data_IF_054455142264
#
_entry.id   IF_054455142264
#
_cell.length_a   1.000
_cell.length_b   1.000
_cell.length_c   1.000
_cell.angle_alpha   90.00
_cell.angle_beta   90.00
_cell.angle_gamma   90.00
#
_symmetry.space_group_name_H-M   'P 1'
#
loop_
_entity.id
_entity.type
_entity.pdbx_description
1 polymer ?
#
# COMPACT_ATOMS: atom_id res chain seq x y z
N UNK A 1 16.72 -11.31 -14.36
CA UNK A 1 17.54 -11.87 -13.45
C UNK A 1 19.00 -10.77 -12.92
N UNK A 2 18.34 -10.12 -11.35
CA UNK A 2 19.35 -9.15 -11.06
C UNK A 2 20.57 -10.45 -10.12
N UNK A 3 21.90 -9.76 -10.61
CA UNK A 3 22.93 -10.12 -10.38
C UNK A 3 23.63 -9.28 -9.14
N UNK A 4 24.18 -10.14 -8.16
CA UNK A 4 24.61 -9.38 -7.05
C UNK A 4 26.30 -8.78 -7.69
N UNK A 5 27.40 -8.37 -7.01
CA UNK A 5 28.52 -8.01 -7.60
C UNK A 5 29.62 -9.14 -7.43
N UNK A 6 30.51 -9.37 -8.13
CA UNK A 6 31.39 -10.14 -7.59
C UNK A 6 32.68 -9.35 -7.88
N UNK A 7 34.18 -9.97 -7.94
CA UNK A 7 35.27 -9.61 -7.40
C UNK A 7 35.49 -8.66 -8.68
N UNK A 8 35.05 -8.86 -9.95
CA UNK A 8 35.37 -7.99 -11.24
C UNK A 8 34.34 -7.03 -12.05
N UNK A 9 32.80 -7.25 -10.92
CA UNK A 9 31.75 -6.85 -11.74
C UNK A 9 31.04 -6.21 -10.57
N UNK A 10 30.48 -4.67 -10.83
CA UNK A 10 29.29 -4.32 -9.98
C UNK A 10 28.17 -4.53 -10.36
N UNK A 11 26.99 -4.87 -9.51
CA UNK A 11 25.63 -4.59 -9.05
C UNK A 11 25.08 -4.66 -10.30
N UNK A 12 24.61 -5.43 -11.03
CA UNK A 12 23.19 -5.10 -12.25
C UNK A 12 22.26 -5.21 -11.96
N UNK A 13 21.67 -3.90 -11.67
CA UNK A 13 19.99 -3.84 -11.08
C UNK A 13 18.99 -3.48 -12.86
N UNK A 14 17.82 -4.08 -12.56
CA UNK A 14 16.88 -4.09 -13.70
C UNK A 14 15.98 -3.15 -13.09
N UNK A 15 14.90 -2.59 -14.33
CA UNK A 15 13.58 -1.93 -13.79
C UNK A 15 13.03 -3.10 -12.70
N UNK A 16 11.67 -2.58 -12.39
CA UNK A 16 11.02 -3.38 -11.65
C UNK A 16 10.03 -3.74 -12.48
N UNK A 17 9.52 -4.81 -12.82
CA UNK A 17 8.04 -5.32 -13.78
C UNK A 17 6.78 -4.35 -13.47
N UNK A 18 6.11 -4.93 -14.49
CA UNK A 18 4.04 -4.91 -14.24
C UNK A 18 3.88 -4.90 -13.14
N UNK A 19 2.95 -4.00 -12.34
CA UNK A 19 2.40 -3.98 -11.26
C UNK A 19 3.47 -4.04 -9.88
N UNK A 20 4.67 -3.69 -10.14
CA UNK A 20 5.68 -3.88 -9.00
C UNK A 20 6.56 -2.65 -8.42
N UNK A 21 6.85 -2.26 -7.45
CA UNK A 21 7.62 -1.47 -6.87
C UNK A 21 8.98 -1.50 -6.01
N UNK A 22 10.07 -0.33 -5.99
CA UNK A 22 10.92 -0.77 -5.21
C UNK A 22 11.21 0.70 -4.27
N UNK A 23 10.73 1.16 -3.37
CA UNK A 23 10.78 2.70 -3.04
C UNK A 23 12.27 3.10 -2.38
N UNK A 24 13.07 2.06 -2.04
CA UNK A 24 14.47 2.18 -1.10
C UNK A 24 15.32 1.49 -1.80
N UNK A 25 16.69 2.21 -1.88
CA UNK A 25 18.08 1.52 -2.40
C UNK A 25 18.15 0.06 -1.79
N UNK A 26 18.15 -0.83 -2.37
CA UNK A 26 17.94 -2.26 -1.96
C UNK A 26 19.18 -3.10 -3.08
N UNK A 27 19.24 -4.43 -2.71
CA UNK A 27 20.14 -5.22 -3.00
C UNK A 27 19.14 -6.59 -3.49
N UNK A 28 17.89 -6.12 -3.75
CA UNK A 28 16.77 -7.32 -3.58
C UNK A 28 16.98 -8.10 -4.76
N UNK A 29 16.44 -9.42 -4.91
CA UNK A 29 16.49 -10.18 -6.32
C UNK A 29 15.06 -9.66 -6.59
N UNK A 30 14.42 -9.11 -6.25
CA UNK A 30 12.72 -8.79 -6.58
C UNK A 30 12.26 -7.61 -6.27
N UNK A 31 11.39 -7.05 -6.97
CA UNK A 31 10.64 -5.89 -6.60
C UNK A 31 8.98 -6.22 -5.75
N UNK A 32 9.14 -5.60 -4.84
CA UNK A 32 7.72 -5.93 -4.01
C UNK A 32 6.62 -5.70 -5.17
N UNK A 33 5.33 -6.38 -5.27
CA UNK A 33 3.87 -6.49 -5.75
C UNK A 33 3.48 -5.14 -5.23
N UNK A 34 2.49 -4.52 -6.07
CA UNK A 34 1.76 -4.00 -5.62
C UNK A 34 0.21 -4.46 -4.44
N UNK A 35 0.00 -3.57 -3.44
CA UNK A 35 -1.26 -4.43 -2.73
C UNK A 35 -2.01 -4.22 -3.70
N UNK A 36 -3.63 -5.10 -3.70
CA UNK A 36 -4.42 -4.61 -3.84
C UNK A 36 -5.21 -3.87 -3.01
N UNK A 37 -6.33 -3.36 -3.12
CA UNK A 37 -7.56 -2.69 -2.99
C UNK A 37 -8.49 -2.86 -3.72
N UNK A 38 -9.04 -4.05 -2.59
CA UNK A 38 -10.02 -5.21 -2.77
C UNK A 38 -11.49 -4.67 -2.66
N UNK A 39 -12.15 -4.03 -3.27
CA UNK A 39 -13.54 -3.37 -3.15
C UNK A 39 -14.47 -4.67 -2.23
N UNK A 40 -13.93 -5.64 -2.34
CA UNK A 40 -14.67 -6.53 -0.85
C UNK A 40 -14.16 -6.71 0.22
N UNK A 41 -13.39 -5.86 0.46
CA UNK A 41 -12.36 -5.15 1.56
C UNK A 41 -13.33 -3.53 2.31
N UNK A 42 -13.93 -3.25 1.75
CA UNK A 42 -14.79 -2.03 1.61
C UNK A 42 -13.31 -0.76 1.07
N UNK A 43 -11.60 -1.44 0.21
CA UNK A 43 -11.00 -0.57 0.12
C UNK A 43 -11.07 0.09 -1.49
N UNK A 44 -10.57 1.46 -1.38
CA UNK A 44 -10.26 1.59 -2.81
C UNK A 44 -9.58 2.51 -3.51
N UNK A 45 -8.50 2.98 -4.40
CA UNK A 45 -7.19 3.49 -4.23
C UNK A 45 -7.55 4.77 -4.44
N UNK A 46 -6.35 5.13 -3.58
CA UNK A 46 -6.53 6.53 -3.43
C UNK A 46 -5.31 6.68 -4.53
N UNK A 47 -3.95 6.33 -4.62
CA UNK A 47 -3.08 6.47 -5.45
C UNK A 47 -2.71 5.17 -5.83
N UNK A 48 -2.30 4.61 -7.74
CA UNK A 48 -1.96 3.64 -7.98
C UNK A 48 -0.75 3.01 -8.02
N UNK A 49 0.25 4.16 -7.82
CA UNK A 49 1.59 4.16 -7.51
C UNK A 49 2.26 3.95 -8.63
N UNK A 50 3.32 3.46 -8.61
CA UNK A 50 4.57 3.25 -10.00
C UNK A 50 6.07 2.93 -9.58
N UNK A 51 6.71 2.44 -10.26
CA UNK A 51 7.81 1.63 -9.69
C UNK A 51 8.71 1.87 -8.39
N UNK A 52 8.20 3.29 -8.51
CA UNK A 52 9.37 3.72 -6.88
C UNK A 52 8.12 4.10 -5.85
N UNK A 53 7.30 3.84 -5.76
CA UNK A 53 5.56 4.23 -5.00
C UNK A 53 4.78 3.05 -4.70
N UNK A 54 4.45 2.65 -3.74
CA UNK A 54 3.47 2.23 -3.38
C UNK A 54 2.06 2.37 -3.88
N UNK A 55 1.63 1.47 -4.36
CA UNK A 55 -0.26 1.49 -4.27
C UNK A 55 -0.85 1.86 -3.14
N UNK A 56 -1.44 2.84 -2.85
CA UNK A 56 -2.20 3.54 -1.36
C UNK A 56 -3.56 3.30 -1.60
N UNK A 57 -3.99 2.38 -0.56
CA UNK A 57 -5.35 1.95 -0.66
C UNK A 57 -6.40 3.06 0.49
N UNK A 58 -6.89 3.12 0.34
CA UNK A 58 -8.23 3.99 1.56
C UNK A 58 -9.50 3.23 1.79
N UNK A 59 -9.98 3.41 2.64
CA UNK A 59 -11.11 2.74 3.07
C UNK A 59 -12.22 3.87 2.47
N UNK A 60 -13.46 3.55 1.83
CA UNK A 60 -14.71 3.84 1.35
C UNK A 60 -15.33 5.28 2.52
N UNK A 61 -15.93 5.79 2.36
CA UNK A 61 -16.28 6.85 3.21
C UNK A 61 -17.57 5.91 4.15
N UNK A 62 -17.67 6.13 5.74
CA UNK A 62 -17.90 5.70 6.67
C UNK A 62 -17.28 3.98 7.14
N UNK A 63 -16.25 4.01 7.03
CA UNK A 63 -15.46 3.28 7.38
C UNK A 63 -14.21 3.63 7.43
N UNK A 64 -13.45 3.03 8.65
CA UNK A 64 -12.00 3.30 9.19
C UNK A 64 -10.87 1.50 9.08
N UNK A 65 -9.56 2.17 8.37
CA UNK A 65 -8.93 0.99 8.33
C UNK A 65 -8.66 0.36 9.67
N UNK A 66 -9.13 -1.28 9.82
CA UNK A 66 -8.62 -2.37 10.77
C UNK A 66 -7.25 -2.90 10.72
N UNK A 67 -5.76 -2.49 11.13
CA UNK A 67 -4.55 -3.02 10.83
C UNK A 67 -4.87 -4.68 11.11
N UNK A 68 -5.38 -5.30 12.28
CA UNK A 68 -5.12 -6.76 12.53
C UNK A 68 -5.67 -7.45 11.27
N UNK A 69 -6.83 -7.32 10.90
CA UNK A 69 -7.27 -7.93 9.44
C UNK A 69 -7.35 -7.54 8.82
N UNK A 70 -6.67 -6.08 8.34
CA UNK A 70 -6.28 -5.48 6.87
C UNK A 70 -7.37 -5.01 6.16
N UNK A 71 -8.47 -4.97 6.58
CA UNK A 71 -10.14 -4.61 6.02
C UNK A 71 -10.63 -2.97 6.87
N UNK A 72 -11.77 -2.82 6.12
CA UNK A 72 -12.20 -1.56 6.51
C UNK A 72 -13.47 -2.02 7.76
N UNK A 73 -13.85 -1.33 8.97
CA UNK A 73 -14.63 -1.84 9.42
C UNK A 73 -15.64 -0.27 9.29
N UNK A 74 -17.19 -0.83 9.31
CA UNK A 74 -17.79 0.32 9.41
C UNK A 74 -17.76 1.46 10.72
N UNK A 75 -17.62 2.56 10.72
CA UNK A 75 -17.54 3.76 11.45
C UNK A 75 -18.58 3.96 12.88
N UNK A 76 -17.91 3.95 14.10
CA UNK A 76 -19.43 3.59 14.72
C UNK A 76 -19.91 5.25 15.14
N UNK A 77 -21.19 4.59 15.19
CA UNK A 77 -22.28 5.59 15.13
C UNK A 77 -22.14 6.11 16.64
N UNK A 78 -22.30 7.62 16.96
CA UNK A 78 -22.47 8.06 18.02
C UNK A 78 -23.82 8.22 19.11
N UNK A 79 -23.36 7.65 20.01
CA UNK A 79 -24.94 7.43 20.67
C UNK A 79 -25.80 8.82 21.01
N UNK A 80 -27.07 8.51 21.22
CA UNK A 80 -28.01 9.33 21.64
C UNK A 80 -27.75 11.22 22.44
N UNK A 81 -27.18 12.04 21.73
CA UNK A 81 -26.96 13.36 22.82
C UNK A 81 -25.40 13.96 22.88
N UNK A 82 -24.52 13.16 21.57
CA UNK A 82 -23.42 12.74 20.90
C UNK A 82 -23.56 13.12 19.35
N UNK A 83 -22.50 14.17 18.86
CA UNK A 83 -21.84 14.26 17.63
C UNK A 83 -20.54 13.98 17.09
N UNK A 84 -20.50 13.64 15.84
CA UNK A 84 -19.34 13.37 14.98
C UNK A 84 -18.28 14.62 15.28
N UNK A 85 -17.11 14.28 15.95
CA UNK A 85 -16.11 15.83 16.02
C UNK A 85 -15.74 16.03 14.59
N UNK A 86 -15.73 17.16 14.49
CA UNK A 86 -15.14 17.94 12.76
C UNK A 86 -14.10 18.37 13.14
N UNK A 87 -12.95 18.54 12.44
CA UNK A 87 -12.56 17.75 11.28
C UNK A 87 -12.31 16.11 11.77
N UNK A 88 -13.11 15.01 11.51
CA UNK A 88 -12.60 13.76 11.44
C UNK A 88 -11.40 13.56 11.66
N UNK A 89 -11.05 13.41 12.69
CA UNK A 89 -9.66 12.51 12.92
C UNK A 89 -9.31 10.89 12.53
#
# INVERSE_FOLDING_TARGET
MTKRCIFSVDTVCSPCGPNEYMSVWNDDLKCALHMVCDAGKALQVLHNGNSTYPRECVCIDGHHFYSNEEICMENTNCPPGFGVQTPAE
#
